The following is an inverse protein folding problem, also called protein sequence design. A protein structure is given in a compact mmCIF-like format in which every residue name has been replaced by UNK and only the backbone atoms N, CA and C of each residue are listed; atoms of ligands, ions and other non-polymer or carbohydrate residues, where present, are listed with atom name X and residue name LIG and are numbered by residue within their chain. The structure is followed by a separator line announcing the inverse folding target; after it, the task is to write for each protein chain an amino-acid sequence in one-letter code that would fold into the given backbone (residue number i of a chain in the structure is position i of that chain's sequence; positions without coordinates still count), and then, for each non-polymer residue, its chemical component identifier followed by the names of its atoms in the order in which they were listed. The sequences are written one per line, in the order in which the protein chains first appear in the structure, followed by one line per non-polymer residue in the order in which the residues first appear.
data_IF_729386771250
#
_entry.id   IF_729386771250
#
_cell.length_a   1.000
_cell.length_b   1.000
_cell.length_c   1.000
_cell.angle_alpha   90.00
_cell.angle_beta   90.00
_cell.angle_gamma   90.00
#
_symmetry.space_group_name_H-M   'P 1'
#
loop_
_entity.id
_entity.type
_entity.pdbx_description
1 polymer ?
#
# COMPACT_ATOMS: atom_id res chain seq x y z
N UNK A 1 27.85 37.63 5.18
CA UNK A 1 28.94 38.42 4.78
C UNK A 1 28.90 38.28 3.08
N UNK A 2 29.48 39.00 2.60
CA UNK A 2 28.83 39.32 0.68
C UNK A 2 29.24 38.33 0.13
N UNK A 3 28.71 37.90 -1.05
CA UNK A 3 28.91 37.61 -1.80
C UNK A 3 29.90 38.46 -2.74
N UNK A 4 30.77 38.47 -3.07
CA UNK A 4 31.25 39.38 -4.61
C UNK A 4 30.88 38.43 -5.45
N UNK A 5 30.91 39.12 -6.91
CA UNK A 5 30.61 38.76 -7.77
C UNK A 5 31.50 39.61 -8.75
N UNK A 6 32.77 39.12 -9.43
CA UNK A 6 33.76 39.38 -10.53
C UNK A 6 33.23 40.17 -11.92
N UNK A 7 32.43 41.26 -12.00
CA UNK A 7 31.74 42.21 -13.01
C UNK A 7 32.72 42.09 -14.26
N UNK A 8 33.74 42.55 -14.53
CA UNK A 8 34.49 42.92 -15.09
C UNK A 8 36.51 42.76 -14.92
N UNK A 9 36.69 41.71 -15.57
CA UNK A 9 38.23 42.15 -15.66
C UNK A 9 38.92 42.62 -16.71
N UNK A 10 39.79 43.52 -16.77
CA UNK A 10 39.95 44.52 -17.67
C UNK A 10 41.12 44.15 -19.08
N UNK A 11 41.43 44.45 -19.64
CA UNK A 11 42.29 44.04 -20.92
C UNK A 11 43.87 43.17 -20.38
N UNK A 12 43.58 42.38 -20.26
CA UNK A 12 45.06 41.22 -19.92
C UNK A 12 45.81 41.98 -20.73
N UNK A 13 47.03 42.70 -20.33
CA UNK A 13 48.34 42.79 -20.91
C UNK A 13 49.34 41.10 -20.28
N UNK A 14 49.28 40.45 -20.93
CA UNK A 14 49.96 39.26 -20.70
C UNK A 14 50.73 38.58 -21.87
N UNK A 15 51.89 38.78 -22.16
CA UNK A 15 52.57 37.92 -23.29
C UNK A 15 53.02 36.98 -23.03
N UNK A 16 52.03 35.77 -22.21
CA UNK A 16 52.32 34.48 -21.55
C UNK A 16 51.22 34.13 -22.78
N UNK A 17 50.97 32.87 -23.55
CA UNK A 17 49.74 32.40 -23.93
C UNK A 17 49.20 31.21 -22.65
N UNK A 18 48.80 32.03 -21.72
CA UNK A 18 48.35 31.48 -20.82
C UNK A 18 46.95 31.64 -21.03
N UNK A 19 45.98 30.06 -20.83
CA UNK A 19 44.57 30.10 -20.98
C UNK A 19 44.17 30.19 -19.85
N UNK A 20 43.13 31.42 -19.94
CA UNK A 20 42.03 31.69 -18.49
C UNK A 20 41.24 30.69 -18.60
N UNK A 21 41.75 29.81 -17.34
CA UNK A 21 40.70 28.94 -16.45
C UNK A 21 39.96 29.40 -15.77
N UNK A 22 38.41 29.81 -16.68
CA UNK A 22 37.46 29.83 -15.58
C UNK A 22 36.84 28.78 -15.00
N UNK A 23 36.39 28.74 -13.95
CA UNK A 23 35.57 27.69 -13.74
C UNK A 23 33.79 27.56 -13.66
N UNK A 24 33.37 26.89 -14.27
CA UNK A 24 31.74 26.87 -13.70
C UNK A 24 30.84 27.73 -12.52
N UNK A 25 29.84 27.98 -12.91
CA UNK A 25 28.93 28.30 -11.39
C UNK A 25 29.53 27.38 -10.22
N UNK A 26 29.77 27.84 -9.19
CA UNK A 26 29.68 27.02 -8.09
C UNK A 26 30.32 26.30 -7.95
N UNK A 27 31.74 26.73 -8.88
CA UNK A 27 33.18 25.56 -8.67
C UNK A 27 34.37 26.73 -8.03
N UNK A 28 35.57 26.51 -7.36
CA UNK A 28 36.40 27.42 -7.06
C UNK A 28 37.62 26.71 -7.76
N UNK A 29 38.62 27.03 -8.63
CA UNK A 29 39.68 26.37 -8.68
C UNK A 29 41.09 25.94 -7.69
N UNK A 30 41.31 25.06 -7.56
CA UNK A 30 42.66 24.81 -6.58
C UNK A 30 43.00 23.14 -7.34
N UNK A 31 43.67 22.79 -6.36
CA UNK A 31 44.38 21.65 -6.80
C UNK A 31 43.33 20.21 -6.23
N UNK A 32 43.34 19.30 -7.43
CA UNK A 32 42.26 18.27 -7.73
C UNK A 32 42.23 17.25 -6.42
N UNK A 33 41.48 17.60 -5.34
CA UNK A 33 41.13 16.32 -4.52
C UNK A 33 40.37 15.50 -4.78
N UNK A 34 40.43 13.98 -3.45
CA UNK A 34 38.94 13.36 -3.86
C UNK A 34 37.78 14.14 -3.33
N UNK A 35 36.77 14.35 -4.45
CA UNK A 35 35.66 15.08 -4.69
C UNK A 35 34.60 14.69 -4.03
N UNK A 36 33.65 14.68 -2.79
CA UNK A 36 32.48 14.07 -2.69
C UNK A 36 31.58 14.19 -3.66
N UNK A 37 30.44 12.91 -4.31
CA UNK A 37 29.55 13.48 -5.29
C UNK A 37 28.17 13.30 -4.19
N UNK A 38 27.04 13.23 -4.51
CA UNK A 38 25.66 13.00 -3.89
C UNK A 38 25.94 11.56 -3.57
N UNK A 39 26.17 10.71 -4.29
CA UNK A 39 26.53 9.11 -4.39
C UNK A 39 27.65 8.45 -3.54
N UNK A 40 28.47 9.71 -3.37
CA UNK A 40 29.33 9.05 -2.75
C UNK A 40 30.23 9.99 -1.71
N UNK A 41 29.45 10.77 -0.79
CA UNK A 41 29.83 12.36 -0.04
C UNK A 41 31.31 11.98 0.38
N UNK A 42 31.51 11.34 0.67
CA UNK A 42 33.57 11.14 1.20
C UNK A 42 34.30 10.99 0.11
N UNK A 43 33.82 10.76 -1.25
CA UNK A 43 34.61 10.75 -2.10
C UNK A 43 35.59 9.61 -2.55
N UNK A 44 35.50 8.75 -1.62
CA UNK A 44 36.34 7.18 -1.18
C UNK A 44 36.13 6.08 -2.84
N UNK A 45 35.41 6.31 -3.20
CA UNK A 45 34.65 4.83 -4.71
C UNK A 45 35.40 5.89 -5.86
N UNK A 46 34.89 6.98 -5.94
CA UNK A 46 35.39 7.95 -7.47
C UNK A 46 36.82 8.31 -7.11
N UNK A 47 37.82 8.06 -6.80
CA UNK A 47 39.04 8.97 -6.12
C UNK A 47 40.10 7.62 -7.37
N UNK A 48 39.85 8.44 -8.88
CA UNK A 48 41.06 7.88 -9.75
C UNK A 48 42.25 8.81 -9.22
N UNK A 49 43.25 8.23 -9.51
CA UNK A 49 44.85 8.39 -9.05
C UNK A 49 44.86 9.47 -10.15
N UNK A 50 44.21 9.62 -11.09
CA UNK A 50 45.08 10.70 -12.12
C UNK A 50 45.16 11.75 -12.00
N UNK A 51 43.86 12.55 -10.80
CA UNK A 51 43.69 13.77 -10.95
C UNK A 51 44.29 13.90 -9.19
N UNK A 52 44.79 13.61 -8.93
CA UNK A 52 45.47 13.86 -7.77
C UNK A 52 46.34 15.03 -7.84
N UNK A 53 46.39 16.02 -7.31
CA UNK A 53 47.67 16.78 -7.46
C UNK A 53 47.64 17.62 -8.51
N UNK A 54 46.58 17.27 -9.72
CA UNK A 54 46.27 18.72 -10.71
C UNK A 54 45.81 19.75 -10.41
N UNK A 55 46.04 21.02 -11.12
CA UNK A 55 45.16 21.95 -10.91
C UNK A 55 43.54 21.93 -11.59
N UNK A 56 42.55 22.20 -11.14
CA UNK A 56 41.49 22.03 -11.78
C UNK A 56 40.22 22.79 -10.97
N UNK A 57 39.13 22.55 -11.82
CA UNK A 57 37.77 23.16 -10.85
C UNK A 57 37.14 22.08 -9.91
N UNK A 58 37.16 22.37 -8.48
CA UNK A 58 36.81 21.62 -7.26
C UNK A 58 35.74 22.33 -7.08
N UNK A 59 34.88 21.61 -6.19
CA UNK A 59 33.84 21.35 -5.49
C UNK A 59 34.32 22.66 -4.07
N UNK A 60 33.69 24.02 -3.91
CA UNK A 60 34.02 24.70 -2.42
C UNK A 60 33.09 23.75 -1.12
N UNK A 61 33.88 24.41 -0.38
CA UNK A 61 33.15 23.04 0.93
C UNK A 61 32.08 22.96 1.62
N UNK A 62 31.52 22.05 1.50
CA UNK A 62 30.37 22.29 1.37
C UNK A 62 29.14 21.79 0.42
N UNK A 63 29.48 21.87 -0.50
CA UNK A 63 29.52 21.34 -1.74
C UNK A 63 29.68 20.17 -2.35
N UNK A 64 28.63 19.35 -3.17
CA UNK A 64 28.92 18.15 -3.57
C UNK A 64 28.87 18.04 -5.35
N UNK A 65 29.88 17.04 -6.19
CA UNK A 65 29.87 17.23 -7.36
C UNK A 65 28.57 16.42 -7.92
N UNK A 66 27.46 17.14 -9.01
CA UNK A 66 26.42 16.49 -9.44
C UNK A 66 26.84 16.70 -11.04
N UNK A 67 27.00 15.56 -12.15
CA UNK A 67 27.75 15.76 -13.14
C UNK A 67 28.48 16.79 -13.66
N UNK A 68 28.58 18.25 -14.38
CA UNK A 68 29.39 19.05 -14.10
C UNK A 68 29.28 20.72 -13.58
N UNK A 69 28.16 20.12 -12.29
CA UNK A 69 27.99 21.53 -11.23
C UNK A 69 28.16 21.20 -9.53
N UNK A 70 28.55 22.10 -9.20
CA UNK A 70 28.13 21.80 -7.55
C UNK A 70 27.32 22.42 -7.18
N UNK A 71 26.21 21.26 -6.41
CA UNK A 71 25.28 21.22 -5.60
C UNK A 71 25.72 21.95 -3.83
N UNK A 72 24.77 22.22 -3.22
CA UNK A 72 24.53 22.22 -1.97
C UNK A 72 25.04 20.83 -1.44
N UNK A 73 25.41 20.68 -0.38
CA UNK A 73 24.91 19.49 0.39
C UNK A 73 23.71 18.75 0.47
N UNK A 74 22.83 20.11 1.38
CA UNK A 74 22.07 19.92 1.84
C UNK A 74 20.37 19.91 0.22
N UNK A 75 21.02 19.39 -0.89
CA UNK A 75 20.22 19.05 -1.91
C UNK A 75 20.19 17.48 -2.48
N UNK A 76 21.45 17.07 -1.80
CA UNK A 76 21.80 15.74 -2.71
C UNK A 76 21.01 14.20 -1.89
N UNK A 77 20.28 14.62 -0.31
CA UNK A 77 19.60 13.37 0.57
C UNK A 77 20.63 13.09 1.48
N UNK A 78 20.44 12.72 2.31
CA UNK A 78 20.90 11.63 3.25
C UNK A 78 21.82 10.15 2.91
N UNK A 79 22.97 9.99 3.25
CA UNK A 79 23.64 9.06 2.88
C UNK A 79 23.84 7.73 3.84
N UNK A 80 23.23 6.30 3.39
CA UNK A 80 23.35 5.47 4.60
C UNK A 80 24.86 4.64 4.21
N UNK A 81 25.91 4.92 5.12
CA UNK A 81 26.68 4.11 5.11
C UNK A 81 26.89 3.12 4.78
N UNK A 82 26.47 2.19 5.42
CA UNK A 82 26.02 0.82 5.52
C UNK A 82 25.49 0.12 4.31
N UNK A 83 24.63 0.77 3.53
CA UNK A 83 24.07 0.57 2.27
C UNK A 83 24.48 1.17 0.79
N UNK A 84 25.23 2.09 0.85
CA UNK A 84 26.05 3.24 0.57
C UNK A 84 24.92 3.16 -0.59
N UNK A 85 24.01 3.84 -0.11
CA UNK A 85 22.74 4.40 -0.51
C UNK A 85 22.30 6.02 -0.25
N UNK A 86 21.82 6.45 -0.63
CA UNK A 86 21.26 8.23 -0.70
C UNK A 86 19.75 7.62 -0.92
N UNK A 87 19.36 8.56 0.07
CA UNK A 87 17.91 8.57 0.86
C UNK A 87 17.57 10.25 0.53
N UNK A 88 16.45 10.18 -0.86
CA UNK A 88 16.13 11.91 -0.76
C UNK A 88 15.39 12.31 0.32
N UNK A 89 15.37 13.55 0.58
CA UNK A 89 15.08 14.46 1.56
C UNK A 89 13.37 13.85 1.44
N UNK A 90 12.97 13.69 2.14
CA UNK A 90 11.32 13.27 3.08
C UNK A 90 11.32 11.82 2.94
N UNK A 91 11.96 10.80 2.71
CA UNK A 91 11.86 9.81 2.19
C UNK A 91 12.53 9.02 3.18
N UNK A 92 11.83 7.09 3.07
CA UNK A 92 13.05 6.49 4.01
C UNK A 92 13.30 5.06 3.01
N UNK A 93 14.46 4.43 4.06
CA UNK A 93 14.99 3.40 3.49
C UNK A 93 14.92 2.32 4.88
N UNK A 94 14.69 0.53 4.52
CA UNK A 94 14.81 0.08 5.53
C UNK A 94 16.14 -1.07 4.53
N UNK A 95 16.65 -1.80 6.04
CA UNK A 95 18.17 -2.11 5.55
C UNK A 95 17.40 -3.90 5.09
N UNK A 96 18.68 -4.59 4.22
CA UNK A 96 18.26 -6.03 3.83
C UNK A 96 17.90 -6.71 4.90
N UNK A 97 17.86 -6.52 5.93
CA UNK A 97 17.25 -7.65 6.94
C UNK A 97 16.22 -7.04 7.62
N UNK A 98 15.36 -5.96 7.14
CA UNK A 98 14.26 -5.45 7.67
C UNK A 98 14.45 -5.29 9.04
N UNK A 99 15.62 -4.92 9.69
CA UNK A 99 15.84 -5.05 11.25
C UNK A 99 15.70 -3.17 11.53
N UNK A 100 15.88 -2.32 10.40
CA UNK A 100 15.97 -0.79 11.02
C UNK A 100 15.67 -0.08 9.68
N UNK A 101 14.68 0.82 10.21
CA UNK A 101 14.15 1.84 8.83
C UNK A 101 14.54 3.05 9.20
N UNK A 102 15.26 4.33 8.44
CA UNK A 102 15.68 5.04 8.12
C UNK A 102 15.40 6.13 7.67
N UNK A 103 15.05 7.26 7.97
CA UNK A 103 14.15 8.12 7.76
C UNK A 103 14.96 9.68 7.33
N UNK A 104 14.97 10.20 5.89
CA UNK A 104 15.83 11.66 6.01
C UNK A 104 14.92 12.60 5.86
N UNK A 105 15.84 13.24 6.92
CA UNK A 105 14.97 14.83 6.94
C UNK A 105 15.16 15.99 6.98
N UNK A 106 15.52 17.10 6.20
CA UNK A 106 16.95 18.31 6.39
C UNK A 106 18.13 17.84 5.96
N UNK A 107 18.66 16.61 5.17
CA UNK A 107 19.69 16.60 5.03
C UNK A 107 20.14 15.27 6.81
N UNK A 108 19.16 15.46 7.30
CA UNK A 108 19.68 14.30 8.97
C UNK A 108 18.72 13.19 8.70
N UNK A 109 19.61 12.02 8.86
CA UNK A 109 19.38 10.66 8.74
C UNK A 109 18.97 10.25 10.18
N UNK A 110 17.92 9.62 10.26
CA UNK A 110 17.35 9.16 11.71
C UNK A 110 16.88 7.91 11.45
N UNK A 111 17.23 7.02 12.35
CA UNK A 111 17.09 5.60 11.88
C UNK A 111 16.44 5.15 13.41
N UNK A 112 15.64 4.30 13.18
CA UNK A 112 14.64 3.63 14.44
C UNK A 112 14.81 2.08 14.02
N UNK A 113 14.75 1.21 15.23
CA UNK A 113 14.37 0.04 15.39
C UNK A 113 13.03 -0.35 13.99
N UNK A 114 13.10 -1.27 13.28
CA UNK A 114 11.96 -1.81 12.37
C UNK A 114 12.26 -3.39 12.25
N UNK A 115 10.60 -4.03 12.33
CA UNK A 115 10.22 -5.45 12.40
C UNK A 115 9.29 -5.40 11.32
N UNK A 116 9.34 -6.07 10.61
CA UNK A 116 7.70 -7.41 10.06
C UNK A 116 6.98 -7.73 10.96
N UNK A 117 5.41 -7.48 10.84
CA UNK A 117 4.55 -8.39 10.92
C UNK A 117 5.15 -9.86 11.39
N UNK A 118 4.54 -10.97 12.27
CA UNK A 118 4.38 -11.97 11.77
C UNK A 118 3.57 -12.48 10.80
N UNK A 119 2.77 -12.08 10.06
CA UNK A 119 2.12 -12.03 9.26
C UNK A 119 2.14 -11.32 7.33
N UNK A 120 3.89 -10.73 7.56
CA UNK A 120 4.28 -9.96 6.62
C UNK A 120 5.86 -10.35 6.44
N UNK A 121 6.17 -10.25 4.89
CA UNK A 121 7.33 -10.72 4.15
C UNK A 121 8.07 -9.25 3.97
N UNK A 122 9.57 -9.47 4.70
CA UNK A 122 11.07 -8.36 4.01
C UNK A 122 10.95 -8.33 2.16
N UNK A 123 10.58 -7.88 1.61
CA UNK A 123 10.47 -7.86 0.27
C UNK A 123 10.95 -6.47 -0.44
N UNK A 124 11.33 -6.82 -1.94
CA UNK A 124 11.69 -5.64 -2.49
C UNK A 124 10.53 -5.45 -3.52
N UNK A 125 9.17 -4.56 -3.34
CA UNK A 125 8.35 -4.03 -4.47
C UNK A 125 8.20 -3.37 -5.03
N UNK A 126 8.27 -2.54 -6.43
CA UNK A 126 8.51 -1.49 -7.37
C UNK A 126 9.62 -0.70 -6.57
N UNK A 127 11.15 -1.41 -6.59
CA UNK A 127 12.42 -0.62 -6.08
C UNK A 127 12.07 -0.23 -4.65
N UNK A 128 11.35 -0.43 -3.73
CA UNK A 128 11.05 -0.27 -2.41
C UNK A 128 11.17 -1.21 -1.57
N UNK A 129 12.04 -1.43 -0.82
CA UNK A 129 12.06 -2.00 0.47
C UNK A 129 11.30 -1.93 1.75
N UNK A 130 11.05 -3.21 1.82
CA UNK A 130 9.90 -2.66 3.73
C UNK A 130 8.93 -4.22 3.27
N UNK A 131 8.25 -4.07 4.85
CA UNK A 131 7.25 -5.41 5.15
C UNK A 131 6.49 -5.19 4.45
N UNK A 132 5.95 -6.15 3.62
CA UNK A 132 4.53 -6.45 3.25
C UNK A 132 3.78 -7.66 3.79
N UNK A 133 2.38 -7.05 3.84
CA UNK A 133 1.73 -8.01 4.40
C UNK A 133 1.60 -9.38 3.51
N UNK A 134 1.52 -10.68 3.92
CA UNK A 134 1.05 -11.81 3.22
C UNK A 134 -0.47 -11.85 2.74
N UNK A 135 -0.53 -12.58 1.74
CA UNK A 135 -1.88 -12.49 0.90
C UNK A 135 -2.76 -13.06 2.01
N UNK A 136 -4.04 -12.07 2.19
CA UNK A 136 -5.30 -12.14 2.57
C UNK A 136 -4.78 -11.31 4.00
N UNK A 137 -4.25 -10.05 4.25
CA UNK A 137 -3.46 -9.20 5.37
C UNK A 137 -3.50 -8.18 4.45
N UNK A 138 -4.04 -7.07 5.46
CA UNK A 138 -3.62 -5.78 5.10
C UNK A 138 -3.08 -4.90 6.10
N UNK A 139 -2.63 -3.85 6.12
CA UNK A 139 -1.86 -2.92 6.21
C UNK A 139 -0.25 -2.28 6.30
N UNK A 140 0.28 -1.87 6.98
CA UNK A 140 1.71 -1.01 6.99
C UNK A 140 2.98 -1.85 6.48
N UNK A 141 2.56 -3.59 6.98
CA UNK A 141 3.43 -4.02 7.01
C UNK A 141 4.05 -4.99 8.25
N UNK A 142 4.35 -3.95 9.30
CA UNK A 142 4.38 -4.15 10.86
C UNK A 142 3.64 -4.41 11.50
N UNK A 143 2.51 -3.68 10.93
CA UNK A 143 1.25 -4.33 11.27
C UNK A 143 0.19 -4.82 10.03
N UNK A 144 -0.04 -6.06 10.50
CA UNK A 144 -1.09 -6.60 9.25
C UNK A 144 -2.10 -7.37 9.79
N UNK A 145 -3.24 -6.83 9.33
CA UNK A 145 -4.52 -7.53 10.27
C UNK A 145 -5.01 -8.36 8.78
N UNK A 146 -6.02 -9.39 9.22
CA UNK A 146 -6.81 -10.19 8.18
C UNK A 146 -7.75 -9.62 7.50
N UNK A 147 -7.64 -9.69 5.98
CA UNK A 147 -8.35 -9.29 5.16
C UNK A 147 -9.83 -10.73 4.87
N UNK A 148 -10.59 -10.51 4.98
CA UNK A 148 -11.91 -11.29 4.49
C UNK A 148 -12.61 -10.61 3.82
N UNK A 149 -12.83 -12.06 2.77
CA UNK A 149 -13.25 -11.29 1.49
C UNK A 149 -14.75 -11.94 1.81
N UNK A 150 -15.08 -12.94 2.78
CA UNK A 150 -16.47 -13.10 3.41
C UNK A 150 -16.43 -14.07 4.45
N UNK A 151 -17.71 -14.29 4.83
CA UNK A 151 -17.19 -15.29 6.30
C UNK A 151 -16.78 -16.78 6.36
N UNK A 152 -16.56 -17.05 5.02
CA UNK A 152 -15.70 -18.46 4.74
C UNK A 152 -14.05 -18.04 5.03
N UNK A 153 -13.73 -16.81 4.53
CA UNK A 153 -12.13 -16.62 4.99
C UNK A 153 -11.87 -16.63 6.54
N UNK A 154 -13.50 -15.91 7.15
CA UNK A 154 -13.16 -15.35 8.82
C UNK A 154 -13.24 -16.81 9.61
N UNK A 155 -14.01 -17.96 8.87
CA UNK A 155 -13.72 -19.29 9.39
C UNK A 155 -12.91 -20.13 9.14
N UNK A 156 -12.09 -20.00 7.81
CA UNK A 156 -10.75 -20.56 7.64
C UNK A 156 -9.49 -20.34 8.50
N UNK A 157 -9.97 -19.08 8.80
CA UNK A 157 -9.45 -18.31 10.00
C UNK A 157 -9.22 -18.87 11.14
N UNK A 158 -9.65 -19.70 11.50
CA UNK A 158 -10.18 -20.29 12.80
C UNK A 158 -11.05 -19.51 13.89
N UNK A 159 -11.83 -18.41 13.39
CA UNK A 159 -12.86 -17.60 14.11
C UNK A 159 -13.99 -18.59 13.81
N UNK A 160 -14.16 -18.91 14.63
CA UNK A 160 -15.64 -19.98 14.98
C UNK A 160 -16.90 -19.32 15.68
N UNK A 161 -17.00 -18.16 16.31
CA UNK A 161 -17.77 -17.68 16.99
C UNK A 161 -19.06 -17.08 16.01
N UNK A 162 -20.20 -16.91 16.05
CA UNK A 162 -21.28 -16.02 15.29
C UNK A 162 -20.94 -14.57 15.77
N UNK A 163 -20.86 -13.94 14.85
CA UNK A 163 -21.06 -12.45 14.90
C UNK A 163 -21.20 -11.61 13.70
N UNK A 164 -20.78 -10.50 14.08
CA UNK A 164 -20.55 -9.01 13.46
C UNK A 164 -19.11 -9.49 12.44
N UNK A 165 -18.55 -9.54 11.43
CA UNK A 165 -16.96 -9.38 10.93
C UNK A 165 -17.51 -8.39 9.95
N UNK A 166 -15.93 -7.59 10.06
CA UNK A 166 -15.99 -7.08 8.67
C UNK A 166 -15.08 -7.28 7.67
N UNK A 167 -15.89 -7.39 6.29
CA UNK A 167 -15.66 -7.88 5.01
C UNK A 167 -15.07 -6.95 3.85
N UNK A 168 -14.21 -7.37 3.13
CA UNK A 168 -13.91 -6.80 1.98
C UNK A 168 -14.26 -7.18 0.56
N UNK A 169 -15.28 -7.72 -0.07
CA UNK A 169 -15.39 -8.66 -1.33
C UNK A 169 -14.21 -8.11 -2.58
N UNK A 170 -13.64 -9.35 -3.21
CA UNK A 170 -12.61 -9.03 -4.05
C UNK A 170 -13.35 -7.57 -5.09
N UNK A 171 -12.50 -6.69 -5.51
CA UNK A 171 -13.15 -5.58 -6.93
C UNK A 171 -14.10 -4.67 -6.09
N UNK A 172 -14.59 -4.90 -4.80
CA UNK A 172 -15.34 -3.38 -4.21
C UNK A 172 -15.12 -2.35 -4.05
N UNK A 173 -15.34 -1.30 -4.89
CA UNK A 173 -14.72 -0.51 -4.65
C UNK A 173 -14.99 0.65 -3.93
N UNK A 174 -16.14 0.45 -2.18
CA UNK A 174 -16.18 1.10 -1.48
C UNK A 174 -15.33 0.40 -0.20
N UNK A 175 -15.39 1.46 1.00
CA UNK A 175 -14.85 0.66 1.99
C UNK A 175 -15.04 -0.70 2.40
N UNK A 176 -14.44 -1.37 3.33
CA UNK A 176 -14.90 -2.70 3.69
C UNK A 176 -16.18 -2.26 4.71
N UNK A 177 -16.87 -3.51 5.01
CA UNK A 177 -18.35 -3.11 5.58
C UNK A 177 -18.20 -4.69 5.98
N UNK A 178 -19.50 -4.32 7.61
CA UNK A 178 -19.96 -5.32 8.22
C UNK A 178 -21.01 -6.46 8.02
N UNK A 179 -20.67 -7.90 8.21
CA UNK A 179 -21.38 -8.76 7.83
C UNK A 179 -22.07 -9.90 8.43
N UNK A 180 -23.06 -10.22 9.18
CA UNK A 180 -23.24 -11.22 10.01
C UNK A 180 -23.22 -12.53 9.45
N UNK A 181 -21.65 -13.40 10.23
CA UNK A 181 -21.30 -14.49 9.67
C UNK A 181 -21.86 -15.78 10.84
N UNK A 182 -22.57 -16.71 10.55
CA UNK A 182 -22.51 -17.91 10.70
C UNK A 182 -21.61 -18.92 10.80
N UNK A 183 -21.32 -19.69 11.59
CA UNK A 183 -20.31 -20.25 11.69
C UNK A 183 -20.22 -22.25 12.03
N UNK A 184 -21.89 -22.19 12.39
CA UNK A 184 -22.04 -23.70 12.72
C UNK A 184 -22.47 -24.05 11.38
N UNK A 185 -22.93 -25.54 11.40
CA UNK A 185 -22.78 -26.02 10.28
C UNK A 185 -21.75 -26.70 9.16
N UNK A 186 -20.90 -26.47 9.30
CA UNK A 186 -20.07 -26.74 8.40
C UNK A 186 -19.28 -24.98 7.60
N UNK A 187 -19.87 -24.01 8.44
CA UNK A 187 -19.41 -22.90 8.64
C UNK A 187 -18.39 -21.98 7.23
N UNK A 188 -19.12 -20.63 7.67
CA UNK A 188 -18.72 -19.33 6.51
C UNK A 188 -19.72 -18.99 6.39
N UNK A 189 -21.29 -19.03 6.61
CA UNK A 189 -22.02 -18.03 6.21
C UNK A 189 -22.13 -16.73 6.25
N UNK A 190 -22.04 -16.11 5.62
CA UNK A 190 -22.34 -14.66 5.14
C UNK A 190 -23.34 -14.59 4.93
N UNK A 191 -24.35 -13.67 5.98
CA UNK A 191 -26.43 -13.35 6.31
C UNK A 191 -26.52 -12.14 5.69
N UNK A 192 -26.89 -12.28 3.90
CA UNK A 192 -27.30 -11.22 3.09
C UNK A 192 -28.81 -10.90 3.42
N UNK A 193 -29.41 -11.80 4.24
CA UNK A 193 -30.89 -11.55 4.92
C UNK A 193 -31.54 -12.43 6.16
N UNK A 194 -32.25 -11.89 6.13
CA UNK A 194 -32.63 -12.05 7.89
C UNK A 194 -33.83 -11.51 8.05
N UNK A 195 -34.76 -12.28 8.31
CA UNK A 195 -36.32 -11.75 8.91
C UNK A 195 -36.50 -12.60 10.25
N UNK A 196 -36.86 -11.42 11.18
CA UNK A 196 -37.13 -12.45 12.64
C UNK A 196 -38.23 -11.71 13.78
N UNK A 197 -38.83 -11.12 13.30
CA UNK A 197 -40.04 -10.02 12.96
C UNK A 197 -40.66 -8.91 12.03
N UNK A 198 -41.70 -8.12 12.26
CA UNK A 198 -42.18 -7.14 11.78
C UNK A 198 -41.43 -5.90 12.18
N UNK A 199 -40.61 -5.77 12.66
CA UNK A 199 -39.94 -4.19 13.01
C UNK A 199 -39.12 -3.55 11.81
N UNK A 200 -38.98 -4.32 10.93
CA UNK A 200 -38.36 -3.25 9.47
C UNK A 200 -39.19 -3.92 8.04
N UNK A 201 -40.06 -2.32 7.54
CA UNK A 201 -40.45 -2.78 6.51
C UNK A 201 -39.53 -2.86 5.31
N UNK A 202 -39.85 -3.98 5.13
CA UNK A 202 -39.42 -4.51 2.89
C UNK A 202 -39.70 -4.64 1.97
N UNK A 203 -41.20 -3.44 2.25
CA UNK A 203 -41.65 -2.40 1.00
C UNK A 203 -40.52 -1.42 0.78
N UNK A 204 -39.71 -1.61 -0.14
CA UNK A 204 -38.62 -0.30 0.10
C UNK A 204 -38.19 -0.12 -1.36
N UNK A 205 -37.50 1.29 -1.89
CA UNK A 205 -37.28 1.64 -3.21
C UNK A 205 -36.13 0.47 -3.35
N UNK A 206 -35.83 1.08 -4.78
CA UNK A 206 -34.69 0.38 -5.37
C UNK A 206 -33.24 1.17 -4.81
N UNK A 207 -33.30 1.89 -4.79
CA UNK A 207 -31.62 2.70 -3.88
C UNK A 207 -31.53 1.94 -2.40
N UNK A 208 -32.53 1.94 -1.60
CA UNK A 208 -32.91 0.56 -0.20
C UNK A 208 -32.15 -0.20 -0.90
N UNK A 209 -32.86 -1.19 -1.76
CA UNK A 209 -32.45 -2.61 -2.03
C UNK A 209 -30.76 -2.54 -2.60
N UNK A 210 -30.32 -1.91 -3.47
CA UNK A 210 -29.26 -1.35 -3.67
C UNK A 210 -28.55 -1.46 -2.74
N UNK A 211 -28.21 -0.71 -1.70
CA UNK A 211 -27.76 -0.21 -0.97
C UNK A 211 -27.59 -1.45 0.69
N UNK A 212 -28.59 -1.86 0.86
CA UNK A 212 -29.23 -2.66 2.06
C UNK A 212 -29.84 -1.61 2.64
N UNK A 213 -30.34 -2.50 3.55
CA UNK A 213 -31.39 -1.59 4.96
C UNK A 213 -31.48 -2.75 5.73
N UNK A 214 -32.13 -1.86 7.09
CA UNK A 214 -32.17 -2.98 8.35
C UNK A 214 -31.75 -2.98 9.34
N UNK A 215 -31.64 -3.93 10.77
CA UNK A 215 -30.75 -3.92 11.37
C UNK A 215 -30.43 -5.30 11.91
N UNK A 216 -29.44 -5.73 13.16
CA UNK A 216 -29.67 -6.80 13.23
C UNK A 216 -30.29 -8.19 13.72
N UNK A 217 -31.51 -7.74 13.68
CA UNK A 217 -33.20 -8.75 13.41
C UNK A 217 -33.55 -8.67 12.43
N UNK A 218 -33.55 -7.40 11.29
CA UNK A 218 -34.62 -7.77 10.14
C UNK A 218 -33.06 -7.38 9.06
N UNK A 219 -32.44 -7.64 7.93
CA UNK A 219 -31.45 -7.53 7.40
C UNK A 219 -31.90 -7.83 5.52
N UNK A 220 -31.48 -6.36 5.02
CA UNK A 220 -31.06 -7.02 3.69
C UNK A 220 -29.63 -6.36 3.31
N UNK A 221 -28.81 -7.11 2.92
CA UNK A 221 -27.28 -6.69 3.00
C UNK A 221 -26.53 -5.75 1.88
N UNK A 222 -28.13 -5.52 0.71
CA UNK A 222 -28.01 -4.60 -0.66
C UNK A 222 -27.45 -5.55 -1.80
N UNK A 223 -27.83 -4.96 -2.94
CA UNK A 223 -27.63 -5.97 -4.24
C UNK A 223 -26.35 -5.81 -4.52
N UNK A 224 -26.16 -3.99 -4.54
CA UNK A 224 -24.76 -3.84 -4.95
C UNK A 224 -23.23 -5.12 -4.20
N UNK A 225 -23.54 -4.75 -2.77
CA UNK A 225 -22.69 -5.93 -2.06
C UNK A 225 -22.93 -7.54 -2.29
N UNK A 226 -24.07 -7.89 -2.88
CA UNK A 226 -24.27 -9.07 -3.07
C UNK A 226 -23.91 -9.51 -4.13
N UNK A 227 -23.87 -8.89 -5.29
CA UNK A 227 -23.34 -8.79 -6.83
C UNK A 227 -21.77 -9.11 -6.63
N UNK A 228 -21.04 -8.35 -5.67
CA UNK A 228 -19.59 -8.37 -5.86
C UNK A 228 -19.11 -9.48 -4.84
N UNK A 229 -19.87 -9.73 -3.62
CA UNK A 229 -19.89 -11.15 -3.39
C UNK A 229 -19.84 -12.43 -3.94
N UNK A 230 -21.13 -12.62 -4.86
CA UNK A 230 -21.17 -13.42 -5.47
C UNK A 230 -20.37 -13.85 -6.95
N UNK A 231 -19.72 -12.83 -7.38
CA UNK A 231 -19.15 -12.78 -8.07
C UNK A 231 -17.49 -12.92 -8.27
N UNK A 232 -17.16 -12.93 -6.99
CA UNK A 232 -15.52 -13.23 -6.66
C UNK A 232 -15.47 -14.72 -6.29
N UNK A 233 -15.92 -15.89 -5.90
CA UNK A 233 -15.74 -17.25 -6.04
C UNK A 233 -17.06 -17.59 -6.23
N UNK A 234 -17.10 -19.43 -6.42
CA UNK A 234 -18.25 -19.61 -6.55
C UNK A 234 -19.41 -20.27 -4.73
N UNK A 235 -20.08 -19.45 -4.89
CA UNK A 235 -21.17 -19.37 -3.75
C UNK A 235 -22.20 -20.32 -4.00
N UNK A 236 -22.78 -20.91 -3.13
CA UNK A 236 -24.12 -21.74 -2.73
C UNK A 236 -24.83 -20.94 -1.98
N UNK A 237 -26.23 -20.65 -2.14
CA UNK A 237 -27.34 -20.14 -1.20
C UNK A 237 -27.88 -21.02 -0.72
N UNK A 238 -28.09 -21.17 0.73
CA UNK A 238 -28.99 -21.45 2.02
C UNK A 238 -30.30 -20.68 2.57
N UNK A 239 -31.11 -20.94 2.72
CA UNK A 239 -32.21 -20.44 2.94
C UNK A 239 -32.25 -21.27 4.42
N UNK A 240 -32.69 -20.66 5.71
CA UNK A 240 -33.10 -21.25 7.16
C UNK A 240 -34.40 -20.72 7.09
N UNK A 241 -35.67 -21.79 7.56
CA UNK A 241 -37.01 -20.98 7.47
C UNK A 241 -37.68 -21.53 8.60
N UNK A 242 -37.71 -20.85 9.54
CA UNK A 242 -39.03 -21.44 10.45
C UNK A 242 -40.10 -21.05 10.50
N UNK A 243 -41.29 -22.41 10.17
CA UNK A 243 -42.52 -22.63 10.10
C UNK A 243 -43.51 -21.95 11.21
N UNK A 244 -44.57 -21.54 11.19
CA UNK A 244 -45.64 -21.32 12.38
C UNK A 244 -45.62 -22.36 13.28
N UNK A 245 -45.53 -23.45 12.90
CA UNK A 245 -45.78 -24.39 13.74
C UNK A 245 -44.44 -24.85 14.61
N UNK A 246 -43.29 -23.48 14.16
CA UNK A 246 -41.81 -23.66 15.06
C UNK A 246 -40.68 -24.77 14.48
N UNK A 247 -41.29 -25.66 13.24
CA UNK A 247 -40.53 -26.35 12.65
C UNK A 247 -39.50 -26.12 11.71
N UNK A 248 -38.07 -26.17 12.15
CA UNK A 248 -36.92 -25.72 11.23
C UNK A 248 -37.28 -26.47 9.79
N UNK A 249 -36.93 -25.50 9.10
CA UNK A 249 -36.34 -26.33 7.73
C UNK A 249 -35.29 -25.35 6.74
N UNK A 250 -34.59 -25.99 5.61
CA UNK A 250 -33.96 -25.25 4.83
C UNK A 250 -34.19 -25.65 3.37
N UNK A 251 -33.87 -24.83 2.76
CA UNK A 251 -33.52 -25.08 1.25
C UNK A 251 -31.77 -24.68 0.64
N UNK A 252 -31.14 -25.22 0.22
CA UNK A 252 -30.02 -25.34 -0.95
C UNK A 252 -29.78 -24.94 -2.10
N UNK A 253 -29.19 -24.00 -2.69
CA UNK A 253 -28.69 -24.45 -3.62
C UNK A 253 -27.28 -24.19 -4.23
N UNK A 254 -26.73 -25.09 -5.17
CA UNK A 254 -25.40 -25.11 -5.31
C UNK A 254 -24.97 -24.17 -5.69
N UNK A 255 -25.29 -23.59 -6.14
CA UNK A 255 -24.54 -22.29 -7.54
C UNK A 255 -25.95 -21.11 -7.10
N UNK A 256 -25.47 -19.67 -6.49
CA UNK A 256 -25.80 -18.53 -6.63
C UNK A 256 -25.45 -17.55 -7.34
N UNK A 257 -25.60 -16.45 -7.90
CA UNK A 257 -24.79 -15.59 -9.03
C UNK A 257 -25.89 -14.97 -9.29
N UNK A 258 -25.50 -13.24 -8.79
CA UNK A 258 -26.53 -12.25 -9.33
C UNK A 258 -25.88 -10.74 -10.24
N UNK A 259 -25.88 -10.70 -11.02
CA UNK A 259 -25.20 -9.81 -12.47
C UNK A 259 -25.48 -8.24 -11.46
N UNK A 260 -24.51 -7.17 -12.24
CA UNK A 260 -24.59 -5.77 -11.57
C UNK A 260 -25.49 -5.44 -12.12
N UNK A 261 -25.96 -3.82 -11.72
CA UNK A 261 -26.71 -3.06 -11.25
C UNK A 261 -27.65 -2.48 -13.04
N UNK A 262 -26.54 -2.65 -13.65
CA UNK A 262 -26.79 -2.40 -15.10
C UNK A 262 -27.70 -3.42 -15.51
N UNK A 263 -27.18 -5.04 -15.44
CA UNK A 263 -28.50 -5.56 -15.67
C UNK A 263 -29.70 -6.05 -15.13
N UNK A 264 -29.84 -4.92 -13.85
CA UNK A 264 -30.63 -5.10 -12.83
C UNK A 264 -31.02 -6.53 -11.78
N UNK A 265 -29.23 -6.58 -11.35
CA UNK A 265 -28.91 -7.30 -10.65
C UNK A 265 -29.99 -9.01 -10.94
N UNK A 266 -30.12 -9.61 -12.08
CA UNK A 266 -30.85 -10.26 -12.67
C UNK A 266 -29.83 -11.62 -11.60
N UNK A 267 -30.62 -12.23 -11.39
CA UNK A 267 -30.67 -13.81 -10.87
C UNK A 267 -29.88 -14.75 -12.02
N UNK A 268 -28.60 -14.66 -12.77
CA UNK A 268 -27.91 -15.09 -13.43
C UNK A 268 -27.32 -17.34 -13.10
N UNK A 269 -27.27 -17.26 -11.95
CA UNK A 269 -27.08 -18.83 -11.73
C UNK A 269 -27.55 -18.98 -10.40
N UNK A 270 -28.40 -20.19 -10.33
CA UNK A 270 -28.80 -21.28 -9.67
C UNK A 270 -28.76 -22.49 -9.66
N UNK A 271 -28.26 -22.41 -8.81
CA UNK A 271 -27.29 -24.60 -9.31
C UNK A 271 -28.65 -25.57 -8.71
N UNK A 272 -28.07 -26.51 -8.37
CA UNK A 272 -29.77 -27.81 -8.30
C UNK A 272 -30.17 -27.43 -6.75
N UNK A 273 -31.27 -27.74 -6.57
CA UNK A 273 -31.78 -27.90 -5.33
C UNK A 273 -31.92 -28.73 -4.30
N UNK A 274 -31.40 -28.43 -3.14
CA UNK A 274 -31.37 -29.90 -2.03
C UNK A 274 -32.43 -29.17 -0.93
N UNK A 275 -32.83 -30.04 0.17
CA UNK A 275 -33.51 -29.19 1.35
C UNK A 275 -34.84 -30.20 1.55
N UNK A 276 -35.22 -29.52 2.82
CA UNK A 276 -36.98 -30.19 3.30
C UNK A 276 -37.85 -29.19 2.98
N UNK A 277 -37.51 -28.01 2.34
CA UNK A 277 -38.41 -26.96 1.80
C UNK A 277 -38.85 -27.98 0.38
N UNK A 278 -39.77 -27.31 -0.29
CA UNK A 278 -39.96 -27.73 -1.69
C UNK A 278 -39.40 -26.71 -2.34
N UNK A 279 -39.52 -26.29 -3.79
CA UNK A 279 -38.33 -25.11 -4.30
C UNK A 279 -39.07 -23.67 -3.92
N UNK A 280 -38.20 -23.04 -3.33
CA UNK A 280 -38.46 -21.94 -2.48
C UNK A 280 -37.87 -20.68 -3.46
#
# INVERSE_FOLDING_TARGET
MGQYKVAHIGPLESNARTLISTCPTNMVYGTCSCQGTCEDPNGQSGCNSDCLGTEGCTCPAGFLMQGSDCINKSECGCFVTEANLVVPNGEASVNDDCTQKCSCNDNQLTCAAYSCSTNAVCDVENEVRQCYCNAGYEGDGETCEPLYTDCQDVYDARQRQDGVYTIMPTGWPGLPFDVNCKMENGGGWTVFQRRTDSSTNFYQNWTEYRDGFGDSRNLWLGNEKLHYLTNQKNYKLRFDITTSSGSAKYAEYTEFQIESESTKYTMNKLGTHSGTTGHV
#
